data_IF_206952450570
#
_entry.id   IF_206952450570
#
_cell.length_a   1.000
_cell.length_b   1.000
_cell.length_c   1.000
_cell.angle_alpha   90.00
_cell.angle_beta   90.00
_cell.angle_gamma   90.00
#
_symmetry.space_group_name_H-M   'P 1'
#
loop_
_entity.id
_entity.type
_entity.pdbx_description
1 polymer ?
#
# COMPACT_ATOMS: atom_id res chain seq x y z
N UNK A 1 -3.10 8.15 -3.96
CA UNK A 1 -3.10 8.13 -2.49
C UNK A 1 -4.11 9.23 -1.86
N UNK A 2 -4.18 9.78 -0.78
CA UNK A 2 -5.03 10.68 -0.53
C UNK A 2 -4.43 12.11 -0.73
N UNK A 3 -5.25 12.99 -1.09
CA UNK A 3 -4.97 14.65 -1.51
C UNK A 3 -5.17 15.30 -0.03
N UNK A 4 -4.91 16.63 -0.24
CA UNK A 4 -4.57 17.25 0.83
C UNK A 4 -6.67 17.71 0.93
N UNK A 5 -7.17 17.95 0.16
CA UNK A 5 -8.41 17.90 -0.01
C UNK A 5 -9.51 16.62 0.41
N UNK A 6 -8.95 15.76 0.23
CA UNK A 6 -9.25 14.39 0.65
C UNK A 6 -9.28 14.34 2.73
N UNK A 7 -8.18 14.85 2.62
CA UNK A 7 -8.02 14.98 4.19
C UNK A 7 -8.88 15.99 4.92
N UNK A 8 -9.16 17.00 4.36
CA UNK A 8 -9.82 17.78 4.97
C UNK A 8 -10.97 17.79 5.41
N UNK A 9 -11.55 16.66 3.98
CA UNK A 9 -13.32 16.25 3.75
C UNK A 9 -13.27 14.96 5.06
N UNK A 10 -12.14 14.15 5.60
CA UNK A 10 -12.55 13.65 6.39
C UNK A 10 -12.23 14.00 7.30
N UNK A 11 -11.02 14.77 7.87
CA UNK A 11 -11.26 15.76 9.16
C UNK A 11 -12.59 16.45 9.56
N UNK A 12 -13.44 17.31 8.22
CA UNK A 12 -14.56 18.08 9.07
C UNK A 12 -15.55 16.70 9.13
N UNK A 13 -15.43 15.69 8.28
CA UNK A 13 -16.34 14.09 9.03
C UNK A 13 -16.33 13.81 10.08
N UNK A 14 -15.14 13.58 10.82
CA UNK A 14 -14.37 13.24 12.18
C UNK A 14 -15.24 14.19 12.87
N UNK A 15 -14.71 15.51 12.65
CA UNK A 15 -15.59 16.81 13.56
C UNK A 15 -16.93 16.55 13.66
N UNK A 16 -17.67 16.35 12.58
CA UNK A 16 -18.98 16.00 12.42
C UNK A 16 -19.79 15.35 13.39
N UNK A 17 -19.10 14.00 13.65
CA UNK A 17 -19.61 13.28 13.49
C UNK A 17 -18.70 12.19 14.84
N UNK A 18 -17.46 12.51 15.06
CA UNK A 18 -16.98 12.40 16.71
C UNK A 18 -15.93 10.87 16.51
N UNK A 19 -16.00 10.55 14.96
CA UNK A 19 -14.93 9.35 14.94
C UNK A 19 -13.87 9.30 15.05
N UNK A 20 -12.89 8.30 15.17
CA UNK A 20 -11.56 8.16 15.05
C UNK A 20 -10.72 7.83 13.46
N UNK A 21 -10.07 8.42 13.29
CA UNK A 21 -9.33 8.76 12.08
C UNK A 21 -8.09 7.77 12.03
N UNK A 22 -8.12 6.31 11.92
CA UNK A 22 -7.29 5.69 11.95
C UNK A 22 -5.97 5.17 10.27
N UNK A 23 -4.92 5.98 10.51
CA UNK A 23 -4.62 5.98 8.84
C UNK A 23 -3.64 5.12 9.02
N UNK A 24 -3.17 3.92 7.95
CA UNK A 24 -2.41 2.65 7.34
C UNK A 24 -1.35 3.41 6.33
N UNK A 25 -0.45 3.85 7.07
CA UNK A 25 0.30 4.65 5.84
C UNK A 25 1.81 3.25 5.63
N UNK A 26 1.85 2.34 5.97
CA UNK A 26 2.73 1.33 5.75
C UNK A 26 3.48 1.26 4.26
N UNK A 27 2.94 2.20 2.85
CA UNK A 27 3.67 2.34 1.81
C UNK A 27 4.37 3.78 1.54
N UNK A 28 4.18 4.56 2.44
CA UNK A 28 4.23 5.74 2.14
C UNK A 28 5.92 6.26 1.91
N UNK A 29 6.73 5.38 1.65
CA UNK A 29 7.79 5.32 1.03
C UNK A 29 8.01 4.71 -0.25
N UNK A 30 7.12 4.03 -0.71
CA UNK A 30 7.25 3.22 -2.08
C UNK A 30 6.36 4.28 -2.92
N UNK A 31 6.89 5.32 -3.78
CA UNK A 31 6.26 6.21 -4.66
C UNK A 31 7.52 6.49 -5.61
N UNK A 32 7.01 6.91 -6.50
CA UNK A 32 7.70 6.83 -8.06
C UNK A 32 8.04 8.62 -8.05
N UNK A 33 7.42 9.53 -7.67
CA UNK A 33 8.08 10.61 -8.14
C UNK A 33 8.83 11.85 -6.38
N UNK A 34 9.88 12.01 -6.66
CA UNK A 34 10.69 12.92 -5.79
C UNK A 34 10.36 14.03 -5.25
N UNK A 35 9.38 14.72 -6.06
CA UNK A 35 8.70 16.02 -6.29
C UNK A 35 7.65 15.72 -5.35
N UNK A 36 7.03 15.21 -5.67
CA UNK A 36 5.27 15.20 -5.07
C UNK A 36 5.54 13.76 -4.02
N UNK A 37 6.38 13.48 -2.96
CA UNK A 37 5.87 12.29 -1.92
C UNK A 37 4.86 12.15 -1.42
N UNK A 38 3.84 11.18 -1.08
CA UNK A 38 2.75 11.10 -0.37
C UNK A 38 2.55 11.78 0.68
N UNK A 39 1.33 12.28 0.47
CA UNK A 39 0.97 13.07 2.32
C UNK A 39 0.16 12.35 3.17
N UNK A 40 1.21 12.36 4.34
CA UNK A 40 0.56 11.23 5.61
C UNK A 40 -0.75 12.13 6.23
N UNK A 41 -1.37 11.68 7.49
CA UNK A 41 -2.40 12.02 7.81
C UNK A 41 -1.94 13.14 9.08
N UNK A 42 -1.23 13.05 9.61
CA UNK A 42 0.04 14.06 10.59
C UNK A 42 0.58 15.59 9.92
N UNK A 43 1.06 15.09 8.61
CA UNK A 43 1.58 16.07 7.83
C UNK A 43 -0.05 16.47 7.27
N UNK A 44 -0.71 16.21 7.05
CA UNK A 44 -2.13 17.05 6.61
C UNK A 44 -2.95 17.94 7.49
N UNK A 45 -2.93 17.74 8.53
CA UNK A 45 -3.54 17.97 10.21
C UNK A 45 -2.14 19.59 10.36
N UNK A 46 -1.44 19.25 9.73
CA UNK A 46 -0.86 20.37 10.31
C UNK A 46 -0.51 21.34 9.22
N UNK A 47 -0.71 21.00 7.87
CA UNK A 47 -0.80 22.24 6.73
C UNK A 47 -2.49 22.62 6.78
N UNK A 48 -2.87 22.27 7.69
CA UNK A 48 -4.58 22.41 7.25
C UNK A 48 -4.79 22.93 9.11
N UNK A 49 -3.59 23.62 9.53
CA UNK A 49 -3.70 24.02 11.02
C UNK A 49 -4.79 23.40 12.27
N UNK A 50 -4.90 21.79 11.81
CA UNK A 50 -5.45 21.15 12.99
C UNK A 50 -4.80 20.57 13.50
N UNK A 51 -4.87 20.21 14.96
CA UNK A 51 -3.95 19.69 15.96
C UNK A 51 -4.63 17.88 15.37
N UNK A 52 -3.99 16.97 16.66
CA UNK A 52 -3.87 15.37 16.35
C UNK A 52 -5.37 14.70 16.64
N UNK A 53 -6.22 15.59 16.84
CA UNK A 53 -7.29 14.98 17.96
C UNK A 53 -8.37 14.19 17.08
N UNK A 54 -8.42 12.86 17.13
CA UNK A 54 -9.31 11.73 17.12
C UNK A 54 -7.95 10.83 15.82
N UNK A 55 -6.78 11.43 15.33
CA UNK A 55 -6.17 10.67 14.31
C UNK A 55 -4.88 10.45 14.59
N UNK A 56 -4.55 8.72 13.95
CA UNK A 56 -3.72 8.27 14.62
C UNK A 56 -2.92 7.42 13.35
N UNK A 57 -2.03 7.65 13.27
CA UNK A 57 -1.57 6.82 11.87
C UNK A 57 -0.32 5.35 12.35
N UNK A 58 -0.57 4.59 11.45
CA UNK A 58 0.18 3.29 11.56
C UNK A 58 1.36 3.23 10.11
N UNK A 59 2.37 3.25 10.88
CA UNK A 59 3.63 3.04 9.32
C UNK A 59 4.30 1.49 10.13
N UNK A 60 5.13 0.91 9.14
CA UNK A 60 6.03 -0.29 9.22
C UNK A 60 7.18 -0.40 8.73
N UNK A 61 8.44 -0.37 9.16
CA UNK A 61 9.61 -1.59 8.68
C UNK A 61 9.46 -2.17 7.67
N UNK A 62 7.99 -3.11 7.95
CA UNK A 62 8.03 -4.66 6.72
C UNK A 62 8.53 -4.04 4.98
N UNK A 63 7.70 -3.08 4.36
CA UNK A 63 8.14 -2.81 2.93
C UNK A 63 8.73 -1.30 2.84
N UNK A 64 8.93 -0.42 3.83
CA UNK A 64 9.68 0.73 3.60
C UNK A 64 11.39 0.10 3.69
N UNK A 65 12.02 -1.06 4.46
CA UNK A 65 13.21 -1.30 4.84
C UNK A 65 13.50 -2.68 4.45
N UNK A 66 12.28 -3.56 3.66
CA UNK A 66 12.71 -5.42 3.19
C UNK A 66 12.69 -5.86 4.62
N UNK A 67 11.95 -5.92 5.63
CA UNK A 67 12.48 -6.72 6.85
C UNK A 67 10.98 -7.00 7.48
N UNK A 68 10.00 -7.49 6.46
CA UNK A 68 8.50 -7.76 6.80
C UNK A 68 9.11 -9.16 8.34
N UNK A 69 9.78 -10.03 8.31
CA UNK A 69 10.24 -11.07 9.36
C UNK A 69 10.59 -10.00 10.86
N UNK A 70 10.96 -8.67 10.70
CA UNK A 70 10.91 -7.94 11.84
C UNK A 70 10.40 -7.35 12.54
N UNK A 71 8.80 -7.61 11.93
CA UNK A 71 7.80 -7.34 12.92
C UNK A 71 7.72 -6.01 13.72
N UNK A 72 8.08 -5.43 12.96
CA UNK A 72 8.45 -3.51 13.65
C UNK A 72 7.79 -2.48 12.74
N UNK A 73 7.32 -1.41 13.82
CA UNK A 73 6.43 -0.56 13.31
C UNK A 73 5.99 0.59 14.42
N UNK A 74 5.28 1.31 13.96
CA UNK A 74 4.62 2.49 14.88
C UNK A 74 3.48 3.16 15.17
N UNK A 75 2.93 3.65 15.74
CA UNK A 75 1.34 4.37 15.90
C UNK A 75 1.81 5.95 16.23
N UNK A 76 1.34 6.65 15.83
CA UNK A 76 1.62 7.83 16.25
C UNK A 76 0.47 9.19 16.06
N UNK A 77 -0.05 10.24 16.49
CA UNK A 77 -0.85 10.74 16.48
C UNK A 77 -1.72 11.56 18.40
N UNK A 78 -3.06 11.14 18.19
CA UNK A 78 -3.77 11.67 19.43
C UNK A 78 -3.06 11.28 20.68
N UNK A 79 -2.43 11.84 21.55
CA UNK A 79 -2.24 11.64 23.19
C UNK A 79 -3.12 10.99 24.03
N UNK A 80 -4.05 11.14 23.90
CA UNK A 80 -5.27 10.60 24.86
C UNK A 80 -5.48 9.43 24.25
N UNK A 81 -5.72 9.00 23.18
CA UNK A 81 -5.85 7.58 22.56
C UNK A 81 -4.57 6.62 22.95
N UNK A 82 -3.27 7.38 22.34
CA UNK A 82 -2.11 7.07 22.34
C UNK A 82 -2.01 6.13 24.02
N UNK A 83 -2.24 6.68 25.36
CA UNK A 83 -2.15 6.77 26.67
C UNK A 83 -2.82 5.65 26.71
N UNK A 84 -4.38 5.27 26.37
CA UNK A 84 -5.29 4.56 26.82
C UNK A 84 -4.65 2.68 25.82
N UNK A 85 -4.26 3.25 25.01
CA UNK A 85 -3.94 2.00 23.87
C UNK A 85 -2.93 1.58 24.17
N UNK A 86 -1.57 2.46 25.35
CA UNK A 86 -0.36 1.74 25.81
C UNK A 86 -0.94 1.05 27.13
N UNK A 87 -1.76 1.59 27.68
CA UNK A 87 -2.13 0.84 28.85
C UNK A 87 -2.59 -1.51 28.19
N UNK A 88 -3.68 -0.90 27.25
CA UNK A 88 -3.87 -2.07 27.03
C UNK A 88 -3.26 -2.58 26.19
N UNK A 89 -1.87 -2.08 25.71
CA UNK A 89 -0.62 -3.06 24.92
C UNK A 89 0.19 -4.12 26.07
N UNK A 90 0.05 -3.15 27.38
CA UNK A 90 0.15 -4.08 28.93
C UNK A 90 -0.31 -5.46 28.92
N UNK A 91 -1.52 -5.47 28.88
CA UNK A 91 -2.09 -6.47 28.90
C UNK A 91 -2.22 -7.66 27.97
N UNK A 92 -2.11 -6.93 26.35
CA UNK A 92 -2.35 -7.67 25.29
C UNK A 92 -0.98 -8.54 24.88
N UNK A 93 0.22 -7.92 25.37
CA UNK A 93 1.80 -8.78 25.88
C UNK A 93 2.32 -8.71 24.61
N UNK A 94 2.18 -7.37 23.78
CA UNK A 94 2.97 -7.21 23.00
C UNK A 94 4.34 -5.97 23.06
N UNK A 95 5.05 -6.37 24.22
CA UNK A 95 6.34 -5.55 23.67
C UNK A 95 7.21 -6.12 22.80
N UNK A 96 8.39 -5.27 22.81
CA UNK A 96 9.02 -5.18 21.73
C UNK A 96 10.82 -5.40 22.45
N UNK A 97 11.42 -6.81 21.58
CA UNK A 97 12.44 -7.13 22.11
C UNK A 97 13.42 -6.06 21.73
N UNK A 98 14.73 -5.57 22.95
CA UNK A 98 15.39 -4.87 22.77
C UNK A 98 16.25 -4.69 21.92
N UNK A 99 16.80 -6.23 21.32
CA UNK A 99 17.61 -6.18 19.82
C UNK A 99 16.76 -5.41 18.99
N UNK A 100 15.40 -6.31 18.74
CA UNK A 100 14.63 -5.50 17.23
C UNK A 100 14.24 -3.84 17.69
N UNK A 101 14.11 -3.60 18.53
CA UNK A 101 14.70 -1.91 18.94
C UNK A 101 15.72 -1.97 18.51
N UNK A 102 16.77 -1.97 18.80
CA UNK A 102 18.11 -1.57 18.43
C UNK A 102 17.86 -1.50 16.62
N UNK A 103 17.35 -2.55 16.02
CA UNK A 103 17.45 -3.11 14.44
C UNK A 103 16.70 -1.86 13.98
N UNK A 104 15.61 -1.29 14.38
CA UNK A 104 14.78 -0.86 14.00
C UNK A 104 15.17 0.88 14.48
N UNK A 105 15.78 0.96 15.20
CA UNK A 105 16.57 2.62 15.17
C UNK A 105 17.64 3.14 13.72
N UNK A 106 18.43 1.77 13.75
CA UNK A 106 19.13 1.76 12.60
C UNK A 106 18.51 1.93 11.22
N UNK A 107 17.11 1.06 11.12
CA UNK A 107 16.62 1.41 10.33
C UNK A 107 15.97 2.59 10.04
N UNK A 108 15.22 2.86 11.20
CA UNK A 108 14.56 4.27 11.04
C UNK A 108 15.42 5.51 10.30
N UNK A 109 16.76 5.64 11.01
CA UNK A 109 18.05 6.54 11.00
C UNK A 109 18.82 6.56 9.19
N UNK A 110 18.68 5.45 8.87
CA UNK A 110 19.17 5.33 7.18
C UNK A 110 18.41 5.33 6.23
N UNK A 111 18.22 6.61 5.45
CA UNK A 111 17.52 6.60 3.97
C UNK A 111 17.80 6.23 2.89
N UNK A 112 19.02 5.66 2.99
CA UNK A 112 20.07 5.28 1.83
C UNK A 112 19.82 3.95 1.10
N UNK A 113 19.30 3.28 2.15
CA UNK A 113 18.37 1.69 1.86
C UNK A 113 16.85 2.20 1.23
N UNK A 114 16.40 3.15 1.39
CA UNK A 114 15.05 3.50 1.20
C UNK A 114 14.71 4.09 -0.24
N UNK A 115 16.03 4.97 -0.24
CA UNK A 115 16.42 5.41 -1.58
C UNK A 115 16.64 4.52 -2.53
N UNK A 116 17.85 3.74 -2.05
CA UNK A 116 17.79 2.43 -3.37
C UNK A 116 16.40 1.56 -3.30
N UNK A 117 15.48 0.54 -2.29
CA UNK A 117 14.35 0.10 -2.84
C UNK A 117 13.22 1.31 -3.35
N UNK A 118 13.14 2.25 -3.08
CA UNK A 118 12.26 2.86 -4.23
C UNK A 118 12.91 2.96 -5.54
N UNK A 119 14.33 3.22 -5.53
CA UNK A 119 15.01 2.92 -7.37
C UNK A 119 14.52 1.51 -7.83
N UNK A 120 14.25 0.22 -7.28
CA UNK A 120 14.07 -0.66 -7.95
C UNK A 120 12.72 -0.93 -7.65
N UNK A 121 12.01 -0.23 -7.57
CA UNK A 121 10.60 -0.17 -7.41
C UNK A 121 10.39 0.61 -8.80
N UNK A 122 10.92 1.71 -9.01
CA UNK A 122 10.57 2.34 -10.30
C UNK A 122 11.19 1.84 -11.24
N UNK A 123 11.91 1.02 -11.38
CA UNK A 123 12.71 0.21 -12.28
C UNK A 123 11.65 -0.64 -13.04
N UNK A 124 10.94 -1.34 -11.87
CA UNK A 124 10.20 -2.73 -11.96
C UNK A 124 9.00 -1.80 -12.89
N UNK A 125 8.15 -0.76 -12.49
CA UNK A 125 6.82 0.20 -13.21
C UNK A 125 7.32 0.75 -14.01
N UNK A 126 8.54 1.35 -14.24
CA UNK A 126 9.04 1.77 -15.69
C UNK A 126 8.60 0.70 -16.77
N UNK A 127 9.56 -0.64 -16.56
CA UNK A 127 9.16 -1.57 -17.76
C UNK A 127 8.12 -2.55 -17.58
N UNK A 128 7.22 -2.50 -16.32
CA UNK A 128 6.05 -3.30 -16.69
C UNK A 128 4.91 -2.71 -16.95
N UNK A 129 4.50 -1.02 -16.60
CA UNK A 129 2.89 -1.13 -16.34
C UNK A 129 2.77 -0.60 -17.34
N UNK A 130 3.93 -0.46 -18.92
CA UNK A 130 3.75 0.17 -20.65
C UNK A 130 2.90 -1.20 -20.62
N UNK A 131 3.62 -2.47 -20.43
CA UNK A 131 2.84 -3.76 -21.13
C UNK A 131 1.32 -3.58 -20.75
N UNK A 132 1.59 -3.95 -19.44
CA UNK A 132 0.10 -4.55 -18.78
C UNK A 132 -0.98 -3.45 -19.20
N UNK A 133 -0.53 -2.16 -19.57
CA UNK A 133 -1.69 -0.66 -19.58
C UNK A 133 -1.82 -0.88 -21.27
N UNK A 134 -0.88 -1.74 -22.35
CA UNK A 134 -1.70 -2.11 -23.44
C UNK A 134 -2.62 -3.04 -23.43
N UNK A 135 -2.72 -3.64 -22.72
CA UNK A 135 -3.79 -5.15 -22.71
C UNK A 135 -4.63 -4.97 -21.74
N UNK A 136 -4.88 -4.25 -20.52
CA UNK A 136 -5.35 -4.16 -19.55
C UNK A 136 -5.76 -2.76 -19.15
N UNK A 137 -6.86 -2.27 -18.55
CA UNK A 137 -6.86 -0.73 -18.13
C UNK A 137 -6.58 -0.63 -16.74
N UNK A 138 -5.10 -0.20 -16.95
CA UNK A 138 -3.95 -0.03 -15.60
C UNK A 138 -3.27 1.49 -16.01
N UNK A 139 -2.86 2.15 -15.47
CA UNK A 139 -1.67 2.98 -15.29
C UNK A 139 -0.85 3.06 -14.50
N UNK A 140 0.07 3.85 -14.32
CA UNK A 140 0.93 4.15 -13.30
C UNK A 140 0.44 4.55 -11.63
N UNK A 141 0.37 3.90 -10.82
CA UNK A 141 -0.40 4.17 -9.66
C UNK A 141 0.69 5.54 -8.54
N UNK A 142 0.00 6.03 -7.58
CA UNK A 142 0.42 7.50 -7.01
C UNK A 142 1.94 6.56 -6.19
N UNK A 143 1.69 5.18 -5.61
CA UNK A 143 2.49 4.82 -4.52
C UNK A 143 2.24 3.56 -4.54
N UNK A 144 2.82 2.70 -3.54
CA UNK A 144 3.03 1.17 -3.62
C UNK A 144 3.41 0.36 -4.56
N UNK A 145 3.37 -1.33 -4.21
CA UNK A 145 3.74 -1.71 -5.70
C UNK A 145 2.99 -2.21 -6.02
N UNK A 146 1.46 -1.87 -6.21
CA UNK A 146 0.53 -3.07 -6.80
C UNK A 146 0.41 -2.54 -8.07
N UNK A 147 -0.05 -2.97 -9.18
CA UNK A 147 -0.76 -2.87 -10.27
C UNK A 147 -2.10 -2.84 -10.09
N UNK A 148 -3.03 -2.07 -10.39
CA UNK A 148 -4.39 -2.49 -10.41
C UNK A 148 -4.97 -2.58 -11.85
N UNK A 149 -5.29 -3.73 -12.32
CA UNK A 149 -6.05 -4.22 -13.65
C UNK A 149 -6.98 -4.43 -13.98
N UNK A 150 -7.91 -3.58 -15.09
CA UNK A 150 -9.25 -4.44 -15.13
C UNK A 150 -9.45 -5.44 -16.34
N UNK A 151 -9.61 -6.66 -15.90
CA UNK A 151 -9.69 -7.31 -17.06
C UNK A 151 -10.76 -7.93 -18.08
N UNK A 152 -10.80 -8.17 -19.03
CA UNK A 152 -12.17 -7.98 -19.87
C UNK A 152 -13.30 -9.11 -19.61
N UNK A 153 -12.76 -10.28 -18.75
CA UNK A 153 -13.56 -10.64 -18.16
C UNK A 153 -13.53 -11.41 -16.97
N UNK A 154 -14.06 -12.23 -16.08
CA UNK A 154 -14.56 -12.10 -14.66
C UNK A 154 -13.37 -12.11 -14.43
N UNK A 155 -12.75 -11.90 -13.48
CA UNK A 155 -11.31 -11.69 -12.51
C UNK A 155 -10.85 -12.86 -11.89
N UNK A 156 -12.03 -13.67 -11.59
CA UNK A 156 -11.51 -15.21 -11.06
C UNK A 156 -11.11 -16.09 -11.98
N UNK A 157 -11.76 -16.13 -13.28
CA UNK A 157 -11.51 -16.76 -14.49
C UNK A 157 -9.99 -16.13 -15.06
N UNK A 158 -9.84 -14.69 -15.44
CA UNK A 158 -8.87 -14.16 -15.78
C UNK A 158 -7.62 -14.65 -14.57
N UNK A 159 -7.35 -14.42 -13.42
CA UNK A 159 -6.40 -15.12 -12.60
C UNK A 159 -6.11 -17.08 -12.68
N UNK A 160 -7.33 -17.53 -12.68
CA UNK A 160 -7.22 -18.75 -12.63
C UNK A 160 -6.37 -19.71 -14.38
N UNK A 161 -7.09 -18.72 -15.58
CA UNK A 161 -6.44 -18.84 -16.54
C UNK A 161 -4.84 -18.55 -16.53
N UNK A 162 -4.27 -17.72 -15.97
CA UNK A 162 -3.16 -17.25 -16.18
C UNK A 162 -2.20 -18.31 -15.33
N UNK A 163 -3.11 -18.82 -14.14
CA UNK A 163 -1.90 -19.95 -13.10
C UNK A 163 -2.06 -21.07 -13.93
N UNK A 164 -3.53 -21.45 -14.53
CA UNK A 164 -2.93 -22.83 -15.25
C UNK A 164 -2.21 -22.96 -16.41
N UNK A 165 -2.44 -21.84 -17.57
CA UNK A 165 -1.59 -21.52 -19.09
C UNK A 165 -0.38 -21.28 -18.63
N UNK A 166 0.10 -20.38 -17.74
CA UNK A 166 0.89 -19.51 -18.26
C UNK A 166 1.85 -19.60 -16.64
N UNK A 167 1.44 -20.14 -15.49
CA UNK A 167 2.05 -20.26 -13.70
C UNK A 167 1.84 -18.84 -13.43
N UNK A 168 1.37 -18.38 -14.29
CA UNK A 168 1.47 -16.07 -13.27
C UNK A 168 0.00 -16.47 -12.41
N UNK A 169 0.57 -16.31 -10.90
CA UNK A 169 -0.56 -15.71 -9.72
C UNK A 169 -0.32 -14.38 -9.63
N UNK A 170 -2.02 -14.08 -9.75
CA UNK A 170 -2.55 -12.84 -9.54
C UNK A 170 -3.75 -12.80 -8.74
N UNK A 171 -3.75 -11.79 -7.99
CA UNK A 171 -5.19 -12.43 -6.93
C UNK A 171 -6.37 -11.29 -7.89
N UNK A 172 -7.16 -12.02 -7.93
CA UNK A 172 -8.77 -11.88 -8.13
C UNK A 172 -8.88 -10.70 -7.40
N UNK A 173 -9.54 -9.49 -8.15
CA UNK A 173 -9.89 -8.17 -7.09
C UNK A 173 -11.35 -8.22 -6.53
N UNK A 174 -12.04 -8.99 -6.89
CA UNK A 174 -13.25 -9.63 -6.05
C UNK A 174 -12.78 -9.77 -4.89
N UNK A 175 -12.07 -10.27 -4.03
CA UNK A 175 -11.08 -11.10 -3.26
C UNK A 175 -10.79 -9.75 -2.18
N UNK A 176 -10.86 -8.55 -2.47
CA UNK A 176 -10.45 -7.41 -1.82
C UNK A 176 -11.64 -6.59 -1.34
N UNK A 177 -12.86 -7.01 -1.91
CA UNK A 177 -13.94 -6.28 -1.89
C UNK A 177 -15.02 -7.20 -1.54
N UNK A 178 -16.23 -6.16 -1.01
CA UNK A 178 -17.32 -7.01 -0.26
C UNK A 178 -18.38 -6.32 -1.11
N UNK A 179 -19.47 -6.65 -1.68
CA UNK A 179 -20.12 -5.86 -1.70
C UNK A 179 -21.16 -5.20 -1.31
N UNK A 180 -21.58 -3.97 -1.85
CA UNK A 180 -21.84 -2.66 -1.34
C UNK A 180 -22.95 -2.17 -2.34
N UNK A 181 -24.42 -1.98 -2.06
CA UNK A 181 -25.43 -1.52 -2.74
C UNK A 181 -25.22 -2.44 -4.02
N UNK A 182 -25.55 -3.37 -3.94
CA UNK A 182 -25.34 -4.08 -5.40
C UNK A 182 -24.02 -4.06 -6.02
N UNK A 183 -23.04 -3.77 -5.56
CA UNK A 183 -21.50 -3.54 -6.69
C UNK A 183 -20.50 -4.22 -5.77
N UNK A 184 -19.84 -4.90 -6.39
CA UNK A 184 -18.50 -5.12 -6.01
C UNK A 184 -17.50 -3.98 -6.27
N UNK A 185 -16.55 -3.42 -5.80
CA UNK A 185 -15.58 -2.42 -6.58
C UNK A 185 -14.90 -2.92 -7.00
N UNK A 186 -14.23 -3.90 -6.00
CA UNK A 186 -13.15 -5.22 -6.70
C UNK A 186 -13.03 -5.75 -7.99
N UNK A 187 -15.06 -6.44 -8.50
CA UNK A 187 -14.75 -7.05 -9.64
C UNK A 187 -14.48 -6.79 -10.99
N UNK A 188 -13.85 -7.61 -11.74
CA UNK A 188 -13.28 -7.75 -13.29
C UNK A 188 -12.20 -6.47 -13.12
N UNK A 189 -11.09 -6.73 -11.77
CA UNK A 189 -10.09 -6.25 -11.55
C UNK A 189 -9.09 -7.64 -11.11
N UNK A 190 -8.15 -7.41 -10.97
CA UNK A 190 -6.90 -7.92 -10.83
C UNK A 190 -5.43 -7.24 -10.18
N UNK A 191 -5.03 -7.70 -8.71
CA UNK A 191 -4.12 -7.58 -8.11
C UNK A 191 -3.15 -7.80 -8.58
N UNK A 192 -2.24 -7.45 -9.36
CA UNK A 192 -0.53 -7.42 -9.70
C UNK A 192 0.78 -6.74 -8.84
N UNK A 193 1.37 -7.74 -7.97
CA UNK A 193 2.39 -7.28 -7.15
C UNK A 193 3.81 -7.32 -7.61
N UNK A 194 4.26 -6.41 -7.99
CA UNK A 194 5.95 -5.92 -8.34
C UNK A 194 7.00 -5.89 -7.55
N UNK A 195 6.89 -7.37 -6.93
CA UNK A 195 7.77 -7.35 -5.13
C UNK A 195 8.77 -8.70 -5.85
N UNK A 196 8.78 -9.38 -7.21
CA UNK A 196 10.20 -9.92 -7.62
C UNK A 196 11.17 -9.56 -8.13
N UNK A 197 12.01 -10.28 -8.47
CA UNK A 197 13.60 -9.18 -8.99
C UNK A 197 13.12 -8.83 -10.74
N UNK A 198 13.10 -7.60 -11.14
CA UNK A 198 13.09 -6.84 -12.69
C UNK A 198 12.96 -8.00 -13.70
N UNK A 199 13.20 -9.05 -13.90
CA UNK A 199 13.54 -10.06 -14.65
C UNK A 199 12.24 -10.71 -14.53
N UNK A 200 11.74 -11.61 -13.43
CA UNK A 200 10.57 -12.51 -13.18
C UNK A 200 9.33 -11.40 -13.61
N UNK A 201 9.57 -9.72 -13.20
CA UNK A 201 8.44 -9.03 -13.05
C UNK A 201 8.13 -8.94 -14.59
N UNK A 202 8.87 -8.60 -15.23
CA UNK A 202 9.22 -8.68 -16.91
C UNK A 202 8.61 -9.93 -17.93
N UNK A 203 8.68 -10.86 -17.42
CA UNK A 203 8.58 -12.29 -17.41
C UNK A 203 7.22 -12.80 -17.43
N UNK A 204 6.77 -12.35 -16.02
CA UNK A 204 5.60 -12.76 -15.42
C UNK A 204 4.13 -11.34 -16.55
N UNK A 205 4.74 -9.91 -16.45
CA UNK A 205 4.47 -9.28 -17.44
C UNK A 205 3.81 -9.76 -18.78
N UNK A 206 5.01 -10.09 -19.48
CA UNK A 206 5.15 -10.48 -20.99
C UNK A 206 4.19 -11.86 -20.95
N UNK A 207 3.89 -12.61 -20.18
CA UNK A 207 2.59 -13.96 -19.60
C UNK A 207 1.42 -13.29 -19.92
N UNK A 208 1.38 -12.48 -18.92
CA UNK A 208 0.53 -11.81 -18.17
C UNK A 208 -0.46 -11.12 -20.33
N UNK A 209 0.30 -10.32 -20.67
CA UNK A 209 -0.11 -9.67 -21.94
C UNK A 209 0.08 -10.58 -23.01
N UNK A 210 0.32 -11.75 -23.18
CA UNK A 210 -0.22 -13.01 -24.05
C UNK A 210 -1.53 -13.35 -24.30
N UNK A 211 -1.66 -13.96 -22.56
CA UNK A 211 -3.13 -14.72 -22.46
C UNK A 211 -4.07 -13.30 -22.64
N UNK A 212 -3.64 -12.09 -22.23
CA UNK A 212 -4.89 -11.15 -22.42
C UNK A 212 -5.03 -11.00 -23.91
N UNK A 213 -4.25 -10.83 -25.10
CA UNK A 213 -3.90 -10.68 -26.23
C UNK A 213 -4.90 -12.01 -26.82
N UNK A 214 -5.65 -13.26 -26.20
CA UNK A 214 -5.74 -14.50 -26.83
C UNK A 214 -7.37 -14.59 -26.14
N UNK A 215 -7.96 -13.42 -25.69
CA UNK A 215 -9.23 -13.17 -24.82
C UNK A 215 -9.97 -12.22 -25.56
#
# INVERSE_FOLDING_TARGET
MLSLEDWKTLFALSDKYGFVIASDECYSEIYFDEANPPIGGLQAAKLLGRGNERLVMFSSLSKRSNVPGMRSGFVAGDAAILKKYLLFRTYQGCAMSPPVQTASIAAWNDEAHVLDNRNQYREKFAACTPLVSEVLGTGMPDASFYLWARTPIADTEFARGLLEHYNVVVLPGSFLARESQGVNPGANFIRIALVASLAECLDATQRIRQFAQQL
#
